data_IF_202172096448
#
_entry.id   IF_202172096448
#
_cell.length_a   1.000
_cell.length_b   1.000
_cell.length_c   1.000
_cell.angle_alpha   90.00
_cell.angle_beta   90.00
_cell.angle_gamma   90.00
#
_symmetry.space_group_name_H-M   'P 1'
#
loop_
_entity.id
_entity.type
_entity.pdbx_description
1 polymer ?
#
# COMPACT_ATOMS: atom_id res chain seq x y z
N UNK A 1 29.82 65.85 -5.38
CA UNK A 1 30.54 66.39 -3.95
C UNK A 1 28.81 66.70 -3.48
N UNK A 2 28.64 66.25 -1.85
CA UNK A 2 27.53 66.59 -1.05
C UNK A 2 26.39 65.81 -1.53
N UNK A 3 25.99 64.78 -1.02
CA UNK A 3 25.42 64.62 0.78
C UNK A 3 23.74 65.32 0.71
N UNK A 4 22.88 64.81 1.18
CA UNK A 4 22.73 63.89 2.11
C UNK A 4 21.19 63.65 2.11
N UNK A 5 20.66 62.04 3.06
CA UNK A 5 19.59 61.26 3.24
C UNK A 5 18.35 62.67 4.17
N UNK A 6 17.35 62.43 3.89
CA UNK A 6 16.62 61.94 5.18
C UNK A 6 15.11 61.80 5.21
N UNK A 7 14.47 60.73 5.08
CA UNK A 7 13.47 59.73 5.11
C UNK A 7 12.56 60.71 5.47
N UNK A 8 11.36 60.44 5.15
CA UNK A 8 9.82 60.48 6.07
C UNK A 8 8.84 60.05 5.07
N UNK A 9 8.69 58.59 5.26
CA UNK A 9 7.10 57.88 5.48
C UNK A 9 5.60 59.00 5.80
N UNK A 10 5.01 59.19 4.82
CA UNK A 10 3.90 58.75 5.27
C UNK A 10 2.90 59.01 4.34
N UNK A 11 2.05 57.97 4.32
CA UNK A 11 1.12 57.51 2.94
C UNK A 11 0.23 59.10 2.65
N UNK A 12 -0.45 59.21 1.49
CA UNK A 12 -1.67 59.64 1.25
C UNK A 12 -2.41 58.90 -0.08
N UNK A 13 -3.14 57.87 0.57
CA UNK A 13 -3.89 57.23 -0.14
C UNK A 13 -5.04 58.07 -1.17
N UNK A 14 -4.65 57.30 -2.51
CA UNK A 14 -5.76 58.09 -3.59
C UNK A 14 -6.19 56.99 -4.52
N UNK A 15 -7.25 56.04 -3.87
CA UNK A 15 -8.30 55.57 -4.70
C UNK A 15 -7.98 54.28 -5.60
N UNK A 16 -8.15 53.29 -4.70
CA UNK A 16 -8.48 52.14 -5.31
C UNK A 16 -9.64 52.06 -7.09
N UNK A 17 -8.50 52.51 -7.95
CA UNK A 17 -9.27 51.73 -8.93
C UNK A 17 -8.95 50.30 -8.81
N UNK A 18 -10.11 49.53 -7.80
CA UNK A 18 -10.59 48.32 -7.98
C UNK A 18 -10.91 48.14 -9.32
N UNK A 19 -10.19 47.56 -10.43
CA UNK A 19 -10.41 46.62 -10.73
C UNK A 19 -10.80 45.52 -10.46
N UNK A 20 -12.73 45.27 -9.62
CA UNK A 20 -13.02 44.46 -9.92
C UNK A 20 -12.95 43.72 -11.59
N UNK A 21 -12.16 43.19 -11.69
CA UNK A 21 -11.86 41.70 -12.46
C UNK A 21 -13.06 40.98 -11.85
N UNK A 22 -14.14 40.99 -12.56
CA UNK A 22 -14.96 40.08 -11.86
C UNK A 22 -14.52 38.88 -10.70
N UNK A 23 -14.59 39.00 -9.89
CA UNK A 23 -14.31 37.65 -9.18
C UNK A 23 -14.84 36.38 -10.07
N UNK A 24 -14.51 36.06 -10.80
CA UNK A 24 -15.06 34.68 -11.79
C UNK A 24 -15.47 33.97 -10.62
N UNK A 25 -16.69 34.09 -10.96
CA UNK A 25 -17.55 32.94 -9.82
C UNK A 25 -17.28 31.90 -10.60
N UNK A 26 -16.69 30.92 -9.27
CA UNK A 26 -16.61 29.77 -9.54
C UNK A 26 -17.87 28.72 -9.20
N UNK A 27 -18.92 29.20 -9.87
CA UNK A 27 -20.27 28.92 -10.19
C UNK A 27 -20.26 28.10 -10.76
N UNK A 28 -21.81 27.64 -10.74
CA UNK A 28 -22.42 26.74 -12.20
C UNK A 28 -21.97 26.77 -13.06
N UNK A 29 -21.51 28.01 -13.97
CA UNK A 29 -21.55 28.62 -15.45
C UNK A 29 -20.21 28.40 -15.71
N UNK A 30 -18.60 27.86 -14.91
CA UNK A 30 -17.84 27.59 -14.75
C UNK A 30 -17.55 25.94 -14.63
N UNK A 31 -18.81 25.62 -14.16
CA UNK A 31 -18.66 23.77 -13.96
C UNK A 31 -19.03 23.53 -15.56
N UNK A 32 -20.40 24.47 -15.74
CA UNK A 32 -20.87 24.01 -17.44
C UNK A 32 -19.94 24.31 -18.10
N UNK A 33 -19.16 25.28 -18.44
CA UNK A 33 -18.46 25.96 -19.02
C UNK A 33 -17.24 24.59 -19.17
N UNK A 34 -16.75 23.78 -18.77
CA UNK A 34 -15.71 22.72 -18.14
C UNK A 34 -16.43 21.55 -18.88
N UNK A 35 -17.44 20.97 -18.79
CA UNK A 35 -18.21 20.35 -18.77
C UNK A 35 -18.29 20.49 -20.69
N UNK A 36 -18.58 21.81 -20.98
CA UNK A 36 -19.13 21.62 -22.57
C UNK A 36 -17.64 21.03 -23.17
N UNK A 37 -16.52 21.83 -22.94
CA UNK A 37 -15.05 21.88 -23.31
C UNK A 37 -15.02 20.19 -23.34
N UNK A 38 -15.26 20.06 -22.43
CA UNK A 38 -14.19 18.26 -21.97
C UNK A 38 -15.47 17.51 -23.49
N UNK A 39 -16.04 17.73 -23.05
CA UNK A 39 -17.14 16.53 -24.39
C UNK A 39 -16.62 16.88 -25.70
N UNK A 40 -16.05 17.94 -25.82
CA UNK A 40 -15.55 18.50 -27.34
C UNK A 40 -13.59 17.51 -27.19
N UNK A 41 -12.99 17.57 -26.16
CA UNK A 41 -11.98 17.14 -25.92
C UNK A 41 -12.54 15.32 -25.96
N UNK A 42 -13.47 14.75 -25.19
CA UNK A 42 -13.26 12.95 -25.53
C UNK A 42 -14.30 12.71 -26.18
N UNK A 43 -14.30 13.51 -27.44
CA UNK A 43 -15.21 13.38 -28.58
C UNK A 43 -13.70 12.29 -29.48
N UNK A 44 -13.75 11.50 -30.04
CA UNK A 44 -12.48 10.44 -30.79
C UNK A 44 -12.74 10.95 -31.84
N UNK A 45 -11.76 11.88 -32.36
CA UNK A 45 -11.17 12.43 -33.88
C UNK A 45 -9.63 12.47 -33.38
N UNK A 46 -9.27 12.88 -34.99
CA UNK A 46 -8.09 13.40 -35.03
C UNK A 46 -7.26 14.24 -34.59
N UNK A 47 -6.11 14.92 -34.11
CA UNK A 47 -5.32 15.52 -33.20
C UNK A 47 -5.50 16.87 -34.17
N UNK A 48 -6.30 17.45 -33.76
CA UNK A 48 -6.73 19.31 -34.34
C UNK A 48 -6.70 20.27 -33.47
N UNK A 49 -6.19 21.16 -33.84
CA UNK A 49 -5.98 22.33 -33.25
C UNK A 49 -7.88 22.92 -32.45
N UNK A 50 -8.48 22.62 -32.47
CA UNK A 50 -9.73 22.62 -31.87
C UNK A 50 -9.78 21.57 -30.23
N UNK A 51 -8.85 20.25 -30.51
CA UNK A 51 -8.63 20.09 -29.44
C UNK A 51 -7.69 20.43 -28.01
N UNK A 52 -6.76 21.30 -28.82
CA UNK A 52 -5.72 21.60 -27.65
C UNK A 52 -5.99 23.52 -27.38
N UNK A 53 -7.23 23.98 -28.31
CA UNK A 53 -7.61 24.95 -27.76
C UNK A 53 -9.24 24.73 -26.96
N UNK A 54 -9.85 24.01 -26.72
CA UNK A 54 -10.44 23.19 -25.86
C UNK A 54 -9.74 22.59 -24.53
N UNK A 55 -9.19 22.15 -24.72
CA UNK A 55 -8.32 21.27 -23.29
C UNK A 55 -7.74 22.93 -22.82
N UNK A 56 -7.14 23.92 -23.31
CA UNK A 56 -6.60 25.03 -22.86
C UNK A 56 -7.32 25.86 -21.68
N UNK A 57 -8.94 26.02 -22.60
CA UNK A 57 -10.03 26.23 -22.01
C UNK A 57 -10.57 25.69 -20.67
N UNK A 58 -10.40 24.63 -20.80
CA UNK A 58 -10.43 23.46 -19.03
C UNK A 58 -9.26 23.59 -18.12
N UNK A 59 -8.05 23.94 -18.64
CA UNK A 59 -6.99 24.24 -17.79
C UNK A 59 -6.67 25.62 -16.86
N UNK A 60 -7.28 26.88 -17.65
CA UNK A 60 -7.57 27.97 -17.96
C UNK A 60 -8.58 27.75 -16.69
N UNK A 61 -9.85 26.93 -16.70
CA UNK A 61 -10.79 26.83 -15.76
C UNK A 61 -10.29 26.54 -14.73
N UNK A 62 -9.56 25.65 -14.37
CA UNK A 62 -8.92 24.79 -13.66
C UNK A 62 -7.58 25.71 -12.77
N UNK A 63 -7.28 26.89 -13.19
CA UNK A 63 -6.00 27.31 -12.83
C UNK A 63 -7.00 28.76 -12.23
N UNK A 64 -8.28 28.89 -12.60
CA UNK A 64 -8.81 29.88 -11.80
C UNK A 64 -9.97 29.81 -11.00
N UNK A 65 -10.22 28.63 -10.73
CA UNK A 65 -11.32 27.90 -10.24
C UNK A 65 -10.61 26.36 -9.31
N UNK A 66 -9.16 27.09 -8.67
CA UNK A 66 -8.58 25.57 -7.84
C UNK A 66 -9.18 24.92 -7.03
N UNK A 67 -10.29 25.51 -6.17
CA UNK A 67 -10.82 25.20 -5.24
C UNK A 67 -12.40 24.30 -5.41
N UNK A 68 -12.97 24.31 -7.22
CA UNK A 68 -13.52 23.74 -7.28
C UNK A 68 -13.33 22.16 -7.65
N UNK A 69 -14.11 21.34 -7.11
CA UNK A 69 -13.65 19.52 -7.15
C UNK A 69 -14.28 19.10 -8.95
N UNK A 70 -15.47 19.97 -9.39
CA UNK A 70 -15.80 19.66 -10.26
C UNK A 70 -14.76 19.85 -11.58
N UNK A 71 -14.20 20.96 -11.64
CA UNK A 71 -13.37 21.96 -12.50
C UNK A 71 -12.36 20.84 -12.86
N UNK A 72 -11.66 20.30 -11.40
CA UNK A 72 -10.77 19.46 -11.51
C UNK A 72 -10.59 18.20 -11.81
N UNK A 73 -11.55 17.53 -11.58
CA UNK A 73 -11.82 16.37 -11.94
C UNK A 73 -12.00 16.52 -13.53
N UNK A 74 -12.75 17.30 -14.39
CA UNK A 74 -12.50 17.50 -15.54
C UNK A 74 -11.39 17.74 -16.37
N UNK A 75 -10.50 18.64 -15.42
CA UNK A 75 -9.02 18.56 -15.98
C UNK A 75 -8.36 17.26 -16.12
N UNK A 76 -8.40 16.54 -14.86
CA UNK A 76 -8.03 15.29 -14.93
C UNK A 76 -8.04 14.46 -16.17
N UNK A 77 -9.88 14.39 -16.38
CA UNK A 77 -10.19 13.42 -17.52
C UNK A 77 -9.10 14.26 -19.02
N UNK A 78 -9.17 15.28 -19.29
CA UNK A 78 -8.21 16.00 -19.98
C UNK A 78 -7.14 15.59 -20.28
N UNK A 79 -6.17 16.03 -19.46
CA UNK A 79 -4.81 15.06 -19.29
C UNK A 79 -4.98 13.97 -19.77
N UNK A 80 -5.12 12.86 -19.24
CA UNK A 80 -5.62 11.34 -20.41
C UNK A 80 -6.08 11.41 -21.45
N UNK A 81 -7.14 12.28 -22.08
CA UNK A 81 -7.49 12.41 -23.42
C UNK A 81 -6.31 12.88 -24.39
N UNK A 82 -5.87 14.16 -23.55
CA UNK A 82 -4.03 14.34 -23.95
C UNK A 82 -3.32 13.29 -23.85
N UNK A 83 -2.72 12.93 -23.34
CA UNK A 83 -2.05 11.37 -23.30
C UNK A 83 -2.59 10.05 -24.37
N UNK A 84 -3.82 10.10 -24.17
CA UNK A 84 -3.87 8.76 -25.73
C UNK A 84 -4.20 8.99 -26.44
N UNK A 85 -4.38 10.66 -27.08
CA UNK A 85 -3.93 11.10 -28.27
C UNK A 85 -2.42 11.39 -28.63
N UNK A 86 -1.71 11.50 -27.38
CA UNK A 86 -0.16 11.40 -27.51
C UNK A 86 0.23 10.27 -28.23
N UNK A 87 0.20 9.36 -26.92
CA UNK A 87 0.65 7.56 -27.24
C UNK A 87 -0.10 7.51 -29.17
N UNK A 88 -1.44 7.56 -29.44
CA UNK A 88 -1.64 7.30 -30.50
C UNK A 88 -0.63 7.79 -31.50
N UNK A 89 -0.53 8.84 -31.63
CA UNK A 89 0.60 9.60 -32.60
C UNK A 89 1.73 9.01 -32.95
N UNK A 90 2.32 8.33 -31.58
CA UNK A 90 3.63 7.44 -31.51
C UNK A 90 3.31 6.24 -32.15
N UNK A 91 1.71 5.55 -31.92
CA UNK A 91 1.61 3.92 -32.44
C UNK A 91 2.61 3.69 -34.10
N UNK A 92 3.36 2.83 -33.46
CA UNK A 92 4.45 1.91 -34.60
C UNK A 92 5.78 3.05 -34.70
N UNK A 93 5.89 3.77 -33.77
CA UNK A 93 7.42 4.44 -33.44
C UNK A 93 8.24 3.95 -32.57
N UNK A 94 9.63 4.19 -32.36
CA UNK A 94 10.22 4.34 -31.41
C UNK A 94 10.37 5.33 -30.57
N UNK A 95 9.96 4.91 -29.75
CA UNK A 95 10.03 6.47 -28.53
C UNK A 95 10.81 6.98 -28.03
N UNK A 96 11.45 8.53 -27.93
CA UNK A 96 12.44 8.89 -27.17
C UNK A 96 12.13 8.87 -26.02
N UNK A 97 13.49 9.74 -25.05
CA UNK A 97 13.23 9.66 -23.59
C UNK A 97 12.53 10.92 -23.06
N UNK A 98 12.19 11.85 -24.49
CA UNK A 98 11.53 12.79 -24.32
C UNK A 98 9.39 12.93 -24.65
N UNK A 99 9.28 11.77 -25.47
CA UNK A 99 8.25 11.10 -25.52
C UNK A 99 7.49 10.58 -24.46
N UNK A 100 8.37 9.91 -23.72
CA UNK A 100 7.88 8.87 -22.33
C UNK A 100 8.07 9.69 -21.04
N UNK A 101 8.56 10.90 -21.65
CA UNK A 101 8.75 12.40 -20.17
C UNK A 101 7.33 12.64 -20.23
N UNK A 102 7.07 13.00 -21.18
CA UNK A 102 5.77 14.10 -21.91
C UNK A 102 4.35 13.24 -21.49
N UNK A 103 4.54 11.67 -21.72
CA UNK A 103 3.57 10.93 -21.53
C UNK A 103 3.14 10.59 -20.15
N UNK A 104 4.65 10.85 -19.11
CA UNK A 104 4.73 10.65 -17.97
C UNK A 104 3.75 11.94 -17.05
N UNK A 105 4.37 13.13 -17.87
CA UNK A 105 3.89 14.57 -17.13
C UNK A 105 2.23 14.50 -17.66
N UNK A 106 1.66 14.39 -18.49
CA UNK A 106 0.09 13.80 -18.23
C UNK A 106 -0.30 13.06 -17.36
N UNK A 107 -0.04 11.92 -16.76
CA UNK A 107 -0.21 10.86 -15.63
C UNK A 107 -0.08 12.38 -14.65
N UNK A 108 0.91 12.74 -14.29
CA UNK A 108 1.57 13.97 -13.11
C UNK A 108 0.33 14.81 -12.85
N UNK A 109 0.25 15.32 -14.02
CA UNK A 109 -1.07 16.89 -13.87
C UNK A 109 -2.31 15.84 -13.51
N UNK A 110 -2.58 15.03 -14.51
CA UNK A 110 -3.88 14.14 -13.88
C UNK A 110 -3.94 13.94 -12.21
N UNK A 111 -2.91 13.21 -11.92
CA UNK A 111 -2.73 12.86 -10.65
C UNK A 111 -2.99 13.90 -9.78
N UNK A 112 -2.35 15.18 -9.39
CA UNK A 112 -2.36 16.34 -8.98
C UNK A 112 -3.92 16.91 -8.71
N UNK A 113 -4.62 16.93 -9.89
CA UNK A 113 -5.94 16.76 -10.48
C UNK A 113 -7.07 15.81 -9.30
N UNK A 114 -6.80 14.73 -9.49
CA UNK A 114 -7.34 13.21 -8.77
C UNK A 114 -7.34 13.84 -7.21
N UNK A 115 -5.89 14.07 -6.88
CA UNK A 115 -5.62 13.83 -5.15
C UNK A 115 -6.32 15.12 -4.87
N UNK A 116 -6.12 16.37 -5.48
CA UNK A 116 -6.99 17.66 -4.95
C UNK A 116 -8.45 17.20 -4.63
N UNK A 117 -8.66 16.21 -4.79
CA UNK A 117 -10.41 15.62 -4.57
C UNK A 117 -10.52 15.74 -2.85
N UNK A 118 -9.51 15.27 -2.18
CA UNK A 118 -9.25 14.70 -1.41
C UNK A 118 -9.95 15.70 0.08
N UNK A 119 -9.37 16.82 -0.46
CA UNK A 119 -9.74 17.83 0.15
C UNK A 119 -11.08 18.68 -0.04
N UNK A 120 -11.68 18.52 -0.84
CA UNK A 120 -13.00 18.84 -1.13
C UNK A 120 -14.22 17.75 -2.02
N UNK A 121 -14.51 16.99 -1.40
CA UNK A 121 -15.63 16.29 -2.37
C UNK A 121 -17.15 16.89 -2.39
N UNK A 122 -16.85 16.77 -3.71
CA UNK A 122 -18.16 17.56 -4.36
C UNK A 122 -19.41 16.89 -4.53
N UNK A 123 -20.56 17.91 -4.14
CA UNK A 123 -21.95 16.94 -3.90
C UNK A 123 -22.24 17.04 -4.82
N UNK A 124 -23.87 16.11 -5.89
CA UNK A 124 -24.36 15.82 -7.04
C UNK A 124 -24.21 17.23 -7.41
N UNK A 125 -23.61 17.40 -8.75
CA UNK A 125 -23.96 18.91 -9.34
C UNK A 125 -25.09 18.94 -9.91
N UNK A 126 -26.17 19.66 -10.19
CA UNK A 126 -26.89 19.74 -11.30
C UNK A 126 -27.38 21.55 -11.54
N UNK A 127 -26.92 21.71 -12.84
CA UNK A 127 -27.89 22.63 -13.82
C UNK A 127 -27.65 22.60 -15.25
N UNK A 128 -29.02 22.55 -14.90
CA UNK A 128 -30.02 22.99 -16.83
C UNK A 128 -29.75 21.40 -17.14
N UNK A 129 -29.06 21.00 -18.00
CA UNK A 129 -28.95 19.48 -18.51
C UNK A 129 -27.77 18.64 -18.08
N UNK A 130 -27.25 19.47 -17.22
CA UNK A 130 -25.93 18.72 -17.03
C UNK A 130 -25.63 18.00 -15.79
N UNK A 131 -25.60 17.07 -15.52
CA UNK A 131 -25.47 16.29 -14.31
C UNK A 131 -24.16 15.80 -13.94
N UNK A 132 -23.96 15.64 -12.67
CA UNK A 132 -22.48 15.16 -12.47
C UNK A 132 -22.55 14.87 -11.20
N UNK A 133 -22.52 13.21 -10.85
CA UNK A 133 -22.22 12.54 -9.57
C UNK A 133 -20.93 11.91 -9.83
N UNK A 134 -21.31 10.78 -8.14
CA UNK A 134 -20.26 9.74 -8.34
C UNK A 134 -19.60 8.87 -9.47
N UNK A 135 -20.56 8.81 -10.07
CA UNK A 135 -20.32 7.39 -11.47
C UNK A 135 -19.38 8.68 -12.40
N UNK A 136 -19.12 9.76 -12.88
CA UNK A 136 -18.47 10.94 -13.78
C UNK A 136 -17.13 10.52 -13.16
N UNK A 137 -17.38 11.16 -11.89
CA UNK A 137 -15.99 11.35 -10.95
C UNK A 137 -15.02 9.67 -11.27
N UNK A 138 -15.94 8.97 -11.07
CA UNK A 138 -15.16 7.42 -10.74
C UNK A 138 -14.50 6.89 -11.94
N UNK A 139 -15.46 7.07 -13.21
CA UNK A 139 -15.38 6.97 -14.86
C UNK A 139 -14.08 8.01 -15.50
N UNK A 140 -13.55 8.66 -14.61
CA UNK A 140 -11.83 9.71 -14.76
C UNK A 140 -11.12 8.84 -13.88
N UNK A 141 -11.24 8.91 -12.70
CA UNK A 141 -10.44 8.14 -12.02
C UNK A 141 -9.57 6.27 -12.58
N UNK A 142 -11.07 5.88 -13.26
CA UNK A 142 -10.24 4.45 -13.95
C UNK A 142 -8.98 4.79 -14.75
N UNK A 143 -9.19 5.49 -16.24
CA UNK A 143 -8.45 5.92 -16.92
C UNK A 143 -7.53 6.20 -15.99
N UNK A 144 -7.14 7.47 -15.44
CA UNK A 144 -6.01 7.55 -14.52
C UNK A 144 -5.04 6.19 -14.25
N UNK A 145 -5.78 5.67 -13.12
CA UNK A 145 -5.21 4.35 -12.58
C UNK A 145 -4.55 3.59 -13.11
N UNK A 146 -5.60 3.28 -14.91
CA UNK A 146 -4.76 2.51 -15.98
C UNK A 146 -3.82 3.28 -16.68
N UNK A 147 -3.78 4.52 -17.09
CA UNK A 147 -2.35 5.08 -17.91
C UNK A 147 -1.38 4.85 -16.09
N UNK A 148 -1.48 5.36 -15.25
CA UNK A 148 -0.22 5.08 -14.25
C UNK A 148 0.18 3.99 -14.45
N UNK A 149 -0.56 2.59 -14.16
CA UNK A 149 0.24 1.22 -13.79
C UNK A 149 0.95 0.80 -14.98
N UNK A 150 0.02 1.50 -16.25
CA UNK A 150 0.66 0.65 -17.46
C UNK A 150 2.21 1.63 -17.24
N UNK A 151 2.64 2.79 -17.22
CA UNK A 151 3.14 3.36 -17.30
C UNK A 151 4.99 2.63 -16.39
N UNK A 152 3.92 2.45 -15.30
CA UNK A 152 5.28 1.48 -13.98
C UNK A 152 5.02 0.41 -14.26
N UNK A 153 4.24 -0.39 -15.32
CA UNK A 153 5.08 -1.30 -15.69
C UNK A 153 5.83 -1.57 -17.20
N UNK A 154 6.09 -0.06 -17.19
CA UNK A 154 6.92 0.38 -18.38
C UNK A 154 8.14 0.77 -17.86
N UNK A 155 8.42 0.75 -16.38
CA UNK A 155 9.38 1.29 -15.54
C UNK A 155 9.54 2.43 -15.33
N UNK A 156 8.47 3.43 -15.53
CA UNK A 156 8.53 4.89 -15.42
C UNK A 156 7.27 5.02 -14.14
N UNK A 157 8.13 4.61 -12.76
CA UNK A 157 7.12 4.49 -11.64
C UNK A 157 6.46 6.19 -11.13
N UNK A 158 5.22 6.08 -10.81
CA UNK A 158 5.08 7.24 -10.56
C UNK A 158 4.83 7.24 -9.01
N UNK A 159 5.22 8.21 -8.16
CA UNK A 159 5.38 7.96 -6.63
C UNK A 159 4.10 7.50 -5.98
N UNK A 160 2.41 7.24 -6.01
CA UNK A 160 1.90 6.79 -6.17
C UNK A 160 1.85 5.11 -5.98
N UNK A 161 2.67 4.86 -6.73
CA UNK A 161 2.75 3.32 -6.89
C UNK A 161 4.68 2.68 -7.16
N UNK A 162 4.87 3.75 -6.38
CA UNK A 162 6.75 3.34 -5.92
C UNK A 162 6.58 2.75 -4.55
N UNK A 163 8.04 2.86 -4.34
CA UNK A 163 8.35 1.62 -3.02
C UNK A 163 8.19 2.19 -1.91
N UNK A 164 8.13 3.59 -1.85
CA UNK A 164 7.82 4.51 -1.00
C UNK A 164 7.00 5.53 -0.88
N UNK A 165 5.21 5.27 -1.20
CA UNK A 165 4.56 6.40 -1.66
C UNK A 165 3.96 7.45 -0.32
N UNK A 166 3.96 8.46 -1.34
CA UNK A 166 3.52 9.33 0.23
C UNK A 166 2.03 8.72 0.80
N UNK A 167 2.07 9.15 1.68
CA UNK A 167 0.87 9.12 2.73
C UNK A 167 -0.26 9.22 2.10
N UNK A 168 -0.61 7.60 2.11
CA UNK A 168 -2.49 7.93 1.84
C UNK A 168 -2.96 8.01 3.23
N UNK A 169 -3.94 8.43 2.93
CA UNK A 169 -5.51 8.48 3.95
C UNK A 169 -6.69 7.23 3.44
N UNK A 170 -7.22 6.65 4.91
CA UNK A 170 -8.51 5.92 4.07
C UNK A 170 -9.75 6.99 3.60
N UNK A 171 -9.55 7.50 2.57
CA UNK A 171 -10.39 8.21 2.08
C UNK A 171 -11.16 7.81 0.49
N UNK A 172 -11.63 8.21 0.15
CA UNK A 172 -13.11 8.03 -0.73
C UNK A 172 -11.98 8.32 -2.53
N UNK A 173 -11.22 9.30 -2.31
CA UNK A 173 -10.19 8.79 -3.42
C UNK A 173 -8.64 7.56 -3.30
N UNK A 174 -8.31 7.53 -2.17
CA UNK A 174 -7.54 6.36 -1.98
C UNK A 174 -8.64 5.16 -2.33
N UNK A 175 -9.64 5.08 -1.48
CA UNK A 175 -10.78 3.90 -2.23
C UNK A 175 -10.76 3.24 -3.42
N UNK A 176 -11.20 4.64 -4.42
CA UNK A 176 -11.43 4.47 -5.52
C UNK A 176 -10.20 4.13 -6.64
N UNK A 177 -8.75 4.53 -6.27
CA UNK A 177 -7.66 4.25 -6.84
C UNK A 177 -7.17 2.88 -6.87
N UNK A 178 -7.94 2.34 -5.35
CA UNK A 178 -7.63 0.82 -5.01
C UNK A 178 -8.62 0.32 -5.66
N UNK A 179 -9.87 0.45 -6.09
CA UNK A 179 -10.82 -0.37 -6.71
C UNK A 179 -10.51 -0.38 -8.20
N UNK A 180 -9.91 0.41 -9.14
CA UNK A 180 -9.53 0.38 -10.51
C UNK A 180 -8.36 -0.57 -10.25
N UNK A 181 -6.83 -0.04 -9.05
CA UNK A 181 -5.94 -1.06 -9.35
C UNK A 181 -6.44 -2.29 -8.94
N UNK A 182 -7.26 -2.73 -8.53
CA UNK A 182 -7.58 -4.16 -8.12
C UNK A 182 -8.14 -4.89 -9.71
N UNK A 183 -8.50 -4.01 -10.78
CA UNK A 183 -9.10 -4.59 -11.92
C UNK A 183 -8.50 -5.81 -12.54
N UNK A 184 -8.90 -6.82 -13.25
CA UNK A 184 -8.60 -7.98 -13.51
C UNK A 184 -7.26 -7.95 -14.91
N UNK A 185 -7.46 -6.89 -15.18
CA UNK A 185 -5.78 -6.29 -16.89
C UNK A 185 -4.99 -5.80 -15.60
N UNK A 186 -4.94 -5.84 -14.31
CA UNK A 186 -3.54 -5.39 -13.65
C UNK A 186 -2.96 -6.77 -12.60
N UNK A 187 -3.94 -7.41 -13.09
CA UNK A 187 -3.90 -8.95 -11.71
C UNK A 187 -2.02 -9.06 -11.59
N UNK A 188 -1.41 -8.96 -12.52
CA UNK A 188 -0.11 -9.73 -12.65
C UNK A 188 0.57 -8.35 -12.50
N UNK A 189 0.43 -7.35 -12.36
CA UNK A 189 1.77 -5.91 -12.37
C UNK A 189 1.75 -5.65 -10.68
N UNK A 190 3.04 -5.52 -10.35
CA UNK A 190 3.69 -5.25 -9.41
C UNK A 190 3.33 -4.14 -8.99
N UNK A 191 3.47 -2.82 -9.31
CA UNK A 191 2.78 -2.05 -9.18
C UNK A 191 1.48 -1.64 -9.14
N UNK A 192 0.64 -2.16 -9.24
CA UNK A 192 -1.08 -2.08 -8.86
C UNK A 192 -1.08 -3.08 -7.35
N UNK A 193 -0.05 -4.32 -7.31
CA UNK A 193 -0.14 -4.33 -5.63
C UNK A 193 0.38 -3.32 -4.66
N UNK A 194 1.38 -3.06 -5.11
CA UNK A 194 1.96 -1.81 -4.31
C UNK A 194 1.38 -1.06 -3.81
N UNK A 195 0.49 -0.47 -4.81
CA UNK A 195 -0.90 0.86 -4.62
C UNK A 195 -1.78 0.12 -3.99
N UNK A 196 -2.04 -1.12 -3.81
CA UNK A 196 -3.49 -1.62 -3.19
C UNK A 196 -2.73 -2.01 -1.55
N UNK A 197 -1.68 -2.12 -1.35
CA UNK A 197 -1.22 -3.10 -0.24
C UNK A 197 -1.02 -1.20 0.79
N UNK A 198 -0.16 -0.34 0.07
CA UNK A 198 -0.56 0.99 0.96
C UNK A 198 -1.35 1.46 1.43
N UNK A 199 -2.55 1.60 0.62
CA UNK A 199 -4.09 2.00 0.62
C UNK A 199 -4.27 0.94 1.44
N UNK A 200 -4.34 -0.34 1.44
CA UNK A 200 -4.61 -1.18 2.65
C UNK A 200 -4.35 -0.87 4.05
N UNK A 201 -2.97 -1.27 3.98
CA UNK A 201 -2.20 -0.91 5.58
C UNK A 201 -3.34 0.40 6.36
N UNK A 202 -3.33 1.44 5.46
CA UNK A 202 -3.88 2.50 6.53
C UNK A 202 -5.88 2.29 6.83
N UNK A 203 -5.98 1.87 5.29
CA UNK A 203 -7.37 1.43 5.38
C UNK A 203 -8.11 0.30 6.55
N UNK A 204 -6.88 -0.51 6.75
CA UNK A 204 -6.77 -1.54 7.84
C UNK A 204 -7.13 -0.95 9.60
N UNK A 205 -6.91 0.60 9.53
CA UNK A 205 -7.18 1.06 10.82
C UNK A 205 -8.05 1.73 11.01
N UNK A 206 -9.14 1.58 10.25
CA UNK A 206 -10.39 2.09 10.21
C UNK A 206 -11.43 1.44 10.97
N UNK A 207 -12.04 2.40 11.65
CA UNK A 207 -13.05 1.78 12.92
C UNK A 207 -14.20 1.65 11.57
N UNK A 208 -14.46 2.38 10.06
CA UNK A 208 -15.80 2.20 9.62
C UNK A 208 -15.34 0.53 8.42
N UNK A 209 -16.61 -0.33 8.28
CA UNK A 209 -16.65 -1.79 8.39
C UNK A 209 -16.30 -1.58 6.41
N UNK A 210 -16.88 -0.56 6.42
CA UNK A 210 -16.94 0.40 4.58
C UNK A 210 -15.64 0.32 3.95
N UNK A 211 -14.77 0.39 4.86
CA UNK A 211 -13.42 0.70 4.77
C UNK A 211 -12.78 -0.45 4.26
N UNK A 212 -13.11 -1.24 4.63
CA UNK A 212 -12.09 -2.54 4.46
C UNK A 212 -12.88 -2.97 3.22
N UNK A 213 -13.29 -3.03 2.34
CA UNK A 213 -13.30 -2.83 0.95
C UNK A 213 -12.15 -3.43 -0.03
N UNK A 214 -10.87 -2.23 0.72
CA UNK A 214 -9.40 -2.38 -0.08
C UNK A 214 -9.24 -3.54 0.86
N UNK A 215 -9.26 -4.21 1.48
CA UNK A 215 -8.86 -5.49 1.94
C UNK A 215 -9.28 -6.80 1.34
N UNK A 216 -10.55 -6.55 0.86
CA UNK A 216 -10.55 -7.62 0.09
C UNK A 216 -10.10 -7.25 -1.35
N UNK A 217 -10.06 -6.46 -2.09
CA UNK A 217 -9.33 -6.23 -3.01
C UNK A 217 -8.14 -6.33 -3.33
N UNK A 218 -7.31 -6.36 -2.10
CA UNK A 218 -5.81 -6.69 -2.21
C UNK A 218 -5.38 -8.12 -1.87
N UNK A 219 -6.85 -8.89 -1.09
CA UNK A 219 -6.68 -10.67 -0.85
C UNK A 219 -6.50 -11.32 -1.98
N UNK A 220 -7.64 -10.68 -2.99
CA UNK A 220 -7.89 -11.47 -4.31
C UNK A 220 -7.02 -11.19 -4.83
N UNK A 221 -6.42 -9.61 -5.35
CA UNK A 221 -5.08 -9.62 -5.80
C UNK A 221 -3.53 -10.45 -5.36
N UNK A 222 -3.45 -10.73 -4.25
CA UNK A 222 -2.70 -11.86 -3.79
C UNK A 222 -2.69 -13.17 -4.13
N UNK A 223 -4.18 -13.85 -3.39
CA UNK A 223 -4.33 -15.06 -4.44
C UNK A 223 -4.09 -14.96 -5.89
N UNK A 224 -4.67 -14.13 -6.36
CA UNK A 224 -4.46 -14.20 -7.85
C UNK A 224 -3.23 -14.42 -8.69
N UNK A 225 -2.40 -12.98 -8.08
CA UNK A 225 -0.92 -13.36 -8.30
C UNK A 225 -0.44 -14.73 -8.25
N UNK A 226 -0.59 -15.43 -7.15
CA UNK A 226 -0.36 -17.08 -6.58
C UNK A 226 -0.58 -17.93 -7.58
N UNK A 227 -1.71 -17.75 -8.22
CA UNK A 227 -2.59 -18.56 -8.71
C UNK A 227 -2.04 -18.55 -10.69
N UNK A 228 -2.04 -17.15 -11.05
CA UNK A 228 -1.17 -16.77 -12.25
C UNK A 228 0.36 -17.39 -12.46
N UNK A 229 1.25 -17.65 -10.84
CA UNK A 229 2.24 -17.63 -11.26
C UNK A 229 3.24 -16.47 -11.35
N UNK A 230 2.55 -15.28 -11.09
CA UNK A 230 3.37 -13.99 -11.02
C UNK A 230 4.12 -13.91 -9.61
N UNK A 231 3.74 -14.58 -8.29
CA UNK A 231 4.59 -14.39 -7.31
C UNK A 231 5.07 -16.36 -7.33
N UNK A 232 6.22 -16.84 -7.62
CA UNK A 232 6.77 -18.03 -7.68
C UNK A 232 7.81 -18.49 -6.47
N UNK A 233 8.36 -17.37 -5.85
CA UNK A 233 9.20 -17.77 -4.55
C UNK A 233 8.51 -18.47 -3.24
N UNK A 234 8.89 -19.43 -2.76
CA UNK A 234 8.40 -20.25 -1.92
C UNK A 234 7.96 -19.12 -0.46
N UNK A 235 8.92 -18.23 -0.61
CA UNK A 235 8.54 -17.57 1.05
C UNK A 235 7.36 -16.30 0.59
N UNK A 236 7.43 -16.19 -0.59
CA UNK A 236 6.50 -14.93 -1.32
C UNK A 236 5.09 -15.53 -1.37
N UNK A 237 4.60 -16.56 -2.00
CA UNK A 237 3.87 -16.50 -1.75
C UNK A 237 3.11 -17.35 -0.77
N UNK A 238 4.05 -18.32 0.64
CA UNK A 238 3.44 -17.82 2.12
C UNK A 238 2.76 -16.78 2.44
N UNK A 239 4.11 -15.93 2.28
CA UNK A 239 3.75 -13.91 2.84
C UNK A 239 2.51 -14.06 1.77
N UNK A 240 2.24 -13.77 0.68
CA UNK A 240 0.86 -13.70 -0.17
C UNK A 240 -0.19 -13.95 0.57
N UNK A 241 -0.23 -14.95 0.64
CA UNK A 241 -1.45 -15.86 1.04
C UNK A 241 -2.07 -15.98 2.27
N UNK A 242 -1.28 -15.74 3.11
CA UNK A 242 -1.50 -15.28 4.48
C UNK A 242 -1.85 -13.91 4.46
N UNK A 243 -0.96 -12.94 3.94
CA UNK A 243 -1.77 -11.51 4.27
C UNK A 243 -3.45 -11.01 3.45
N UNK A 244 -3.43 -12.45 2.64
CA UNK A 244 -4.72 -12.74 1.84
C UNK A 244 -5.80 -13.59 2.55
N UNK A 245 -5.04 -13.71 3.47
CA UNK A 245 -6.23 -14.66 5.04
C UNK A 245 -6.44 -13.55 5.72
N UNK A 246 -5.47 -12.97 6.05
CA UNK A 246 -5.63 -11.75 7.27
C UNK A 246 -6.89 -10.61 6.59
N UNK A 247 -6.26 -10.45 5.45
CA UNK A 247 -7.72 -8.91 4.97
C UNK A 247 -8.53 -9.87 4.61
N UNK A 248 -8.76 -11.39 4.03
CA UNK A 248 -10.46 -11.05 4.12
C UNK A 248 -11.21 -12.15 5.42
N UNK A 249 -10.43 -12.11 6.27
CA UNK A 249 -10.47 -12.30 7.81
C UNK A 249 -11.47 -11.00 7.99
N UNK A 250 -10.33 -10.01 8.25
CA UNK A 250 -10.90 -8.67 8.59
C UNK A 250 -11.90 -8.39 7.66
N UNK A 251 -11.72 -8.21 6.75
CA UNK A 251 -13.52 -8.09 5.59
C UNK A 251 -14.65 -8.50 6.20
N UNK A 252 -14.03 -9.55 5.96
CA UNK A 252 -15.65 -10.23 6.54
C UNK A 252 -15.41 -10.05 8.05
N UNK A 253 -14.93 -10.21 9.05
CA UNK A 253 -15.30 -10.08 10.10
C UNK A 253 -16.23 -11.20 10.91
N UNK A 254 -17.18 -10.81 11.45
CA UNK A 254 -18.26 -11.98 12.33
C UNK A 254 -19.21 -12.03 11.42
N UNK A 255 -19.44 -10.81 10.43
CA UNK A 255 -20.81 -11.17 8.98
C UNK A 255 -20.47 -10.99 8.05
N UNK A 256 -21.62 -11.98 7.10
CA UNK A 256 -20.96 -11.98 5.62
C UNK A 256 -21.06 -10.57 4.91
N UNK A 257 -20.24 -10.24 4.23
CA UNK A 257 -20.23 -9.27 3.72
C UNK A 257 -20.58 -8.69 2.60
N UNK A 258 -20.69 -7.56 2.16
CA UNK A 258 -21.81 -6.61 1.93
C UNK A 258 -21.35 -7.20 0.21
N UNK A 259 -22.40 -7.55 -0.90
CA UNK A 259 -21.94 -8.38 -1.76
C UNK A 259 -21.60 -7.39 -2.69
N UNK A 260 -20.42 -8.14 -3.36
CA UNK A 260 -19.61 -7.55 -4.26
C UNK A 260 -18.60 -7.39 -4.44
N UNK A 261 -17.95 -7.40 -3.37
CA UNK A 261 -16.41 -7.51 -3.36
C UNK A 261 -15.38 -8.55 -2.95
N UNK A 262 -16.35 -9.64 -2.17
CA UNK A 262 -15.97 -10.79 -2.03
C UNK A 262 -16.98 -11.53 -2.30
N UNK A 263 -16.67 -13.09 -2.84
CA UNK A 263 -17.86 -14.33 -3.60
C UNK A 263 -17.08 -15.35 -2.59
N UNK A 264 -18.11 -16.49 -2.88
CA UNK A 264 -17.74 -17.88 -2.28
C UNK A 264 -16.59 -18.34 -3.12
N UNK A 265 -16.58 -18.23 -4.09
CA UNK A 265 -15.00 -18.56 -5.22
C UNK A 265 -14.09 -17.73 -4.98
N UNK A 266 -14.07 -16.71 -4.18
CA UNK A 266 -12.58 -15.93 -4.11
C UNK A 266 -12.31 -17.34 -2.49
N UNK A 267 -13.04 -17.21 -1.66
CA UNK A 267 -12.81 -17.82 -0.36
C UNK A 267 -12.37 -19.49 -0.74
N UNK A 268 -13.19 -19.89 -1.88
CA UNK A 268 -12.63 -21.14 -2.80
C UNK A 268 -11.56 -21.37 -2.89
N UNK A 269 -11.35 -20.43 -3.65
CA UNK A 269 -9.68 -20.20 -4.62
C UNK A 269 -8.56 -19.50 -3.26
N UNK A 270 -9.12 -18.81 -2.63
CA UNK A 270 -7.74 -18.37 -1.11
C UNK A 270 -7.61 -20.14 -0.42
N UNK A 271 -8.61 -20.99 0.10
CA UNK A 271 -8.30 -22.30 0.78
C UNK A 271 -7.07 -23.15 0.37
N UNK A 272 -8.00 -23.23 -1.40
CA UNK A 272 -7.23 -24.15 -2.01
C UNK A 272 -5.67 -23.61 -2.38
N UNK A 273 -5.44 -22.86 -2.47
CA UNK A 273 -3.83 -21.96 -2.43
C UNK A 273 -3.36 -22.41 -1.30
N UNK A 274 -4.29 -22.08 -0.43
CA UNK A 274 -2.99 -22.60 1.12
C UNK A 274 -2.91 -23.76 1.26
N UNK A 275 -3.99 -24.83 0.74
CA UNK A 275 -3.68 -26.17 1.38
C UNK A 275 -2.50 -26.56 -0.08
N UNK A 276 -2.97 -26.32 -1.22
CA UNK A 276 -1.68 -26.50 -2.29
C UNK A 276 -0.63 -25.77 -1.66
N UNK A 277 -0.20 -24.99 -1.49
CA UNK A 277 1.30 -24.41 -1.38
C UNK A 277 1.90 -24.54 0.63
N UNK A 278 0.97 -25.47 1.09
CA UNK A 278 0.93 -26.27 2.65
C UNK A 278 0.75 -24.86 3.93
N UNK A 279 0.23 -23.97 3.50
CA UNK A 279 0.44 -22.42 4.05
C UNK A 279 -0.06 -22.62 5.32
N UNK A 280 0.77 -22.37 6.54
CA UNK A 280 0.08 -22.42 8.05
C UNK A 280 -0.43 -21.36 8.15
N UNK A 281 -1.48 -21.66 9.12
CA UNK A 281 -2.32 -20.24 9.12
C UNK A 281 -1.62 -19.81 10.94
N UNK A 282 -0.71 -20.47 11.35
CA UNK A 282 -0.46 -19.99 12.61
C UNK A 282 0.00 -18.39 12.93
N UNK A 283 0.07 -18.04 14.08
CA UNK A 283 -0.30 -16.38 14.57
C UNK A 283 -1.15 -15.28 13.52
N UNK A 284 -2.25 -15.94 13.20
CA UNK A 284 -3.38 -14.99 12.34
C UNK A 284 -4.13 -14.64 13.03
N UNK A 285 -4.58 -14.80 14.85
CA UNK A 285 -5.35 -14.19 15.39
C UNK A 285 -4.84 -13.10 16.15
N UNK A 286 -5.89 -12.37 17.18
CA UNK A 286 -5.01 -11.42 18.10
C UNK A 286 -4.71 -12.20 18.99
N UNK A 287 -3.26 -12.34 19.12
CA UNK A 287 -2.44 -12.93 20.49
C UNK A 287 -2.08 -11.67 21.26
N UNK A 288 -2.19 -11.71 22.46
CA UNK A 288 -1.76 -11.37 24.18
C UNK A 288 -0.57 -11.37 23.71
N UNK A 289 0.31 -10.99 24.24
CA UNK A 289 1.99 -10.93 23.99
C UNK A 289 2.10 -11.11 25.66
N UNK A 290 2.48 -12.32 26.11
CA UNK A 290 2.65 -12.28 27.88
C UNK A 290 3.69 -12.20 28.09
N UNK A 291 3.89 -11.39 29.41
CA UNK A 291 5.21 -10.94 29.90
C UNK A 291 6.19 -12.28 29.97
N UNK A 292 7.52 -11.36 29.65
CA UNK A 292 8.47 -12.86 29.89
C UNK A 292 8.47 -13.94 31.25
N UNK A 293 8.14 -13.18 31.81
CA UNK A 293 8.49 -13.82 33.40
C UNK A 293 7.23 -15.27 32.98
N UNK A 294 6.29 -14.77 32.59
CA UNK A 294 5.22 -15.73 32.50
C UNK A 294 5.15 -17.14 31.61
N UNK A 295 6.16 -17.20 30.81
CA UNK A 295 5.63 -17.50 29.50
C UNK A 295 6.28 -19.16 29.95
N UNK A 296 6.66 -19.79 30.73
CA UNK A 296 6.98 -21.03 31.20
C UNK A 296 5.89 -21.28 32.20
N UNK A 297 4.75 -20.40 32.51
CA UNK A 297 4.17 -21.35 33.75
C UNK A 297 2.94 -22.26 33.36
N UNK A 298 2.78 -23.15 33.64
CA UNK A 298 1.80 -24.10 33.59
C UNK A 298 0.85 -24.24 32.66
N UNK A 299 0.08 -22.63 32.99
CA UNK A 299 -1.32 -22.19 32.37
C UNK A 299 -0.43 -21.71 30.69
N UNK A 300 0.11 -21.63 30.43
CA UNK A 300 0.60 -20.56 29.45
C UNK A 300 1.71 -21.27 28.36
N UNK A 301 2.52 -22.27 28.96
CA UNK A 301 3.93 -22.98 28.73
C UNK A 301 2.95 -24.03 27.65
N UNK A 302 3.18 -23.88 26.08
CA UNK A 302 2.50 -25.05 24.88
C UNK A 302 0.91 -23.94 24.53
N UNK A 303 0.57 -22.71 24.63
CA UNK A 303 -0.12 -21.79 24.16
C UNK A 303 0.83 -21.16 22.85
N UNK A 304 -0.39 -20.60 22.12
CA UNK A 304 -0.14 -20.12 20.82
C UNK A 304 0.44 -18.97 21.39
N UNK A 305 -0.33 -18.19 22.31
CA UNK A 305 -0.07 -16.89 22.51
C UNK A 305 1.56 -16.62 23.40
N UNK A 306 1.91 -18.15 24.09
CA UNK A 306 3.59 -18.40 24.46
C UNK A 306 4.27 -18.11 23.28
N UNK A 307 4.04 -19.13 22.15
CA UNK A 307 5.15 -19.45 21.01
C UNK A 307 5.38 -17.62 19.83
N UNK A 308 3.82 -16.92 20.18
CA UNK A 308 3.90 -15.46 19.38
C UNK A 308 5.08 -14.82 20.67
N UNK A 309 5.02 -15.01 22.10
CA UNK A 309 5.58 -13.96 22.45
C UNK A 309 7.15 -14.07 22.46
N UNK A 310 7.50 -15.10 22.37
CA UNK A 310 9.34 -16.23 21.91
C UNK A 310 9.22 -15.16 20.85
N UNK A 311 8.35 -15.91 19.91
CA UNK A 311 8.92 -15.40 18.50
C UNK A 311 9.17 -13.51 18.20
N UNK A 312 8.16 -12.81 18.81
CA UNK A 312 8.23 -11.46 18.96
C UNK A 312 9.65 -10.90 19.95
N UNK A 313 10.33 -11.68 20.44
CA UNK A 313 10.49 -10.93 21.78
C UNK A 313 12.06 -11.81 20.91
N UNK A 314 12.40 -12.88 19.87
CA UNK A 314 13.26 -13.26 18.96
C UNK A 314 13.65 -12.05 17.62
N UNK A 315 12.31 -11.59 17.27
CA UNK A 315 12.59 -10.34 16.24
C UNK A 315 12.71 -9.31 16.86
N UNK A 316 12.30 -8.46 18.19
CA UNK A 316 13.06 -7.49 19.07
C UNK A 316 14.68 -7.77 18.77
N UNK A 317 14.89 -8.95 19.54
CA UNK A 317 16.68 -9.34 19.83
C UNK A 317 17.36 -9.33 18.15
N UNK A 318 16.63 -9.18 17.08
CA UNK A 318 16.95 -9.54 15.07
C UNK A 318 17.37 -8.14 15.13
N UNK A 319 18.70 -7.97 14.28
CA UNK A 319 19.04 -6.83 14.19
C UNK A 319 19.83 -6.96 12.42
N UNK A 320 19.57 -5.83 11.52
CA UNK A 320 20.15 -6.01 10.40
C UNK A 320 21.85 -6.39 10.10
N UNK A 321 21.90 -6.18 11.21
CA UNK A 321 23.95 -6.68 11.47
C UNK A 321 23.79 -8.26 11.61
N UNK A 322 22.70 -8.87 12.16
CA UNK A 322 22.82 -10.48 12.39
C UNK A 322 22.25 -10.88 11.31
N UNK A 323 20.89 -10.19 10.51
CA UNK A 323 20.85 -10.64 9.65
C UNK A 323 21.79 -10.84 8.11
N UNK A 324 22.76 -9.96 8.26
CA UNK A 324 23.63 -9.65 7.06
C UNK A 324 23.47 -8.85 5.98
N UNK A 325 22.39 -7.98 6.44
CA UNK A 325 21.80 -6.44 5.25
C UNK A 325 22.59 -5.33 5.35
N UNK A 326 23.57 -5.56 5.76
CA UNK A 326 24.69 -4.12 5.96
C UNK A 326 25.78 -4.44 5.39
N UNK A 327 26.74 -3.17 5.47
CA UNK A 327 27.63 -3.48 5.10
C UNK A 327 29.07 -3.07 5.42
N UNK A 328 28.52 -3.93 6.93
CA UNK A 328 29.55 -4.44 8.16
C UNK A 328 30.78 -4.91 8.22
N UNK A 329 31.72 -4.89 8.72
CA UNK A 329 32.42 -6.18 8.64
C UNK A 329 31.96 -7.75 9.10
N UNK A 330 32.62 -8.94 8.49
CA UNK A 330 32.03 -10.68 8.57
C UNK A 330 32.07 -10.52 10.77
N UNK A 331 33.33 -9.81 11.12
CA UNK A 331 33.37 -9.93 12.36
C UNK A 331 32.44 -9.50 13.12
N UNK A 332 31.86 -8.06 12.70
CA UNK A 332 30.92 -7.46 13.55
C UNK A 332 29.32 -8.37 13.31
N UNK A 333 28.86 -8.89 12.10
CA UNK A 333 28.30 -9.71 11.97
C UNK A 333 27.94 -10.64 12.79
N UNK A 334 29.22 -11.23 12.76
CA UNK A 334 29.39 -12.49 13.96
C UNK A 334 28.77 -12.35 15.30
N UNK A 335 29.31 -11.19 15.18
CA UNK A 335 29.21 -11.01 16.63
C UNK A 335 27.70 -10.84 17.25
N UNK A 336 26.77 -10.32 16.25
CA UNK A 336 25.29 -10.15 16.39
C UNK A 336 25.11 -11.24 16.68
N UNK A 337 24.81 -12.07 15.53
CA UNK A 337 24.70 -13.53 15.31
C UNK A 337 24.59 -14.27 16.84
N UNK A 338 26.10 -14.07 17.46
CA UNK A 338 26.64 -15.03 18.60
C UNK A 338 25.58 -14.78 19.66
N UNK A 339 25.56 -12.85 19.49
CA UNK A 339 24.60 -12.38 20.81
C UNK A 339 22.80 -13.37 20.29
N UNK A 340 22.51 -13.19 19.21
CA UNK A 340 21.13 -13.87 19.29
C UNK A 340 21.06 -15.35 19.38
N UNK A 341 22.28 -16.06 19.12
CA UNK A 341 21.48 -17.69 19.76
C UNK A 341 22.41 -17.46 21.36
N UNK A 342 23.01 -16.87 22.11
CA UNK A 342 23.08 -16.92 23.05
C UNK A 342 21.54 -16.69 23.75
N UNK A 343 20.64 -15.20 23.25
CA UNK A 343 19.46 -15.20 23.57
C UNK A 343 18.85 -16.50 23.29
N UNK A 344 18.44 -16.85 22.75
CA UNK A 344 17.79 -18.40 22.43
C UNK A 344 18.45 -19.32 23.41
N UNK A 345 19.38 -19.68 23.45
CA UNK A 345 20.25 -20.71 24.22
C UNK A 345 19.63 -20.66 25.71
N UNK A 346 19.84 -19.25 26.30
CA UNK A 346 19.53 -18.69 27.73
C UNK A 346 18.12 -19.51 27.75
N UNK A 347 17.15 -18.59 27.21
CA UNK A 347 15.74 -19.09 27.25
C UNK A 347 15.39 -20.50 27.74
N UNK A 348 16.52 -21.58 27.24
CA UNK A 348 16.32 -22.68 27.55
C UNK A 348 16.49 -22.98 28.98
N UNK A 349 17.77 -22.24 29.72
CA UNK A 349 18.03 -22.86 30.71
C UNK A 349 16.44 -21.69 32.11
N UNK A 350 15.75 -20.74 31.38
CA UNK A 350 14.40 -20.56 31.92
C UNK A 350 13.64 -20.97 32.00
N UNK A 351 13.14 -21.87 31.24
CA UNK A 351 12.52 -23.11 31.03
C UNK A 351 12.97 -23.94 31.79
N UNK A 352 13.97 -24.26 32.64
CA UNK A 352 14.33 -25.06 32.97
C UNK A 352 14.49 -24.82 34.59
N UNK A 353 14.85 -23.74 34.84
CA UNK A 353 14.58 -23.06 36.15
C UNK A 353 12.90 -23.09 36.44
N UNK A 354 11.96 -23.04 35.40
CA UNK A 354 10.66 -23.04 35.30
C UNK A 354 9.96 -23.97 35.73
N UNK A 355 10.64 -25.30 35.81
CA UNK A 355 9.97 -26.83 35.56
C UNK A 355 9.63 -27.73 34.54
N UNK A 356 9.83 -26.53 33.50
CA UNK A 356 9.32 -26.59 32.06
C UNK A 356 10.25 -27.38 31.18
N UNK A 357 10.95 -28.08 31.44
CA UNK A 357 12.07 -28.29 29.97
C UNK A 357 11.64 -28.89 29.00
N UNK A 358 10.82 -29.67 28.86
CA UNK A 358 10.12 -30.29 27.29
C UNK A 358 9.48 -29.31 26.53
N UNK A 359 8.54 -28.83 27.71
CA UNK A 359 7.90 -28.28 27.15
C UNK A 359 7.86 -26.69 26.91
N UNK A 360 8.90 -26.19 27.25
CA UNK A 360 9.55 -25.19 26.90
C UNK A 360 10.50 -24.69 26.29
N UNK A 361 11.10 -25.64 26.03
CA UNK A 361 11.46 -26.61 24.53
C UNK A 361 10.64 -26.35 23.25
N UNK A 362 9.70 -26.70 23.48
CA UNK A 362 9.00 -26.87 22.13
C UNK A 362 8.28 -25.81 21.74
N UNK A 363 8.24 -24.78 23.14
CA UNK A 363 7.37 -23.70 22.82
C UNK A 363 8.42 -22.68 22.34
N UNK A 364 9.84 -22.95 22.58
CA UNK A 364 10.82 -22.16 22.07
C UNK A 364 11.32 -22.18 20.64
N UNK A 365 11.28 -23.88 20.15
CA UNK A 365 11.35 -23.97 18.81
C UNK A 365 10.26 -23.94 18.03
N UNK A 366 8.91 -23.62 18.54
CA UNK A 366 8.00 -22.94 17.73
C UNK A 366 8.12 -22.46 17.56
N UNK A 367 8.39 -21.06 18.73
CA UNK A 367 8.86 -19.45 18.50
C UNK A 367 9.95 -19.36 17.25
N UNK A 368 10.88 -20.40 17.45
CA UNK A 368 12.31 -19.76 16.42
C UNK A 368 11.44 -20.54 15.54
N UNK A 369 10.98 -21.19 15.06
CA UNK A 369 9.99 -21.44 13.48
C UNK A 369 9.42 -20.18 13.31
N UNK A 370 8.23 -19.58 14.33
CA UNK A 370 7.84 -18.55 13.57
C UNK A 370 8.91 -17.47 13.41
N UNK A 371 9.82 -16.97 14.22
CA UNK A 371 10.60 -16.27 13.70
C UNK A 371 11.41 -16.19 12.30
N UNK A 372 12.25 -17.71 12.36
CA UNK A 372 12.51 -18.16 10.82
C UNK A 372 11.63 -18.00 9.73
N UNK A 373 10.24 -18.12 9.87
CA UNK A 373 9.46 -18.05 8.97
C UNK A 373 8.30 -16.83 8.50
N UNK A 374 8.91 -16.08 9.77
CA UNK A 374 9.08 -14.38 9.40
C UNK A 374 7.11 -14.17 10.00
N UNK A 375 6.59 -15.21 10.07
CA UNK A 375 5.48 -15.18 10.62
C UNK A 375 4.81 -14.36 12.13
N UNK A 376 6.37 -14.34 12.55
CA UNK A 376 6.11 -12.95 13.93
C UNK A 376 7.23 -11.96 13.61
N UNK A 377 6.67 -10.53 13.39
CA UNK A 377 8.13 -9.63 13.44
C UNK A 377 7.63 -8.41 13.99
N UNK A 378 8.56 -7.57 14.08
CA UNK A 378 7.96 -6.18 14.81
C UNK A 378 8.41 -5.56 13.52
N UNK A 379 8.13 -3.97 13.93
CA UNK A 379 8.08 -2.89 12.52
C UNK A 379 9.31 -2.89 11.95
N UNK A 380 10.41 -2.71 12.97
CA UNK A 380 11.40 -2.11 12.12
C UNK A 380 12.34 -3.71 11.92
N UNK A 381 11.51 -5.12 11.91
CA UNK A 381 12.32 -6.40 11.34
C UNK A 381 11.53 -6.85 10.49
N UNK A 382 9.90 -6.19 10.05
CA UNK A 382 9.22 -6.69 9.24
C UNK A 382 10.08 -7.06 7.40
N UNK A 383 11.30 -6.22 7.32
CA UNK A 383 11.78 -6.56 6.05
C UNK A 383 13.43 -7.13 6.23
N UNK A 384 13.80 -8.28 7.36
CA UNK A 384 14.61 -8.72 7.60
C UNK A 384 14.55 -9.88 7.00
N UNK A 385 15.57 -10.51 6.71
CA UNK A 385 15.62 -11.93 6.39
C UNK A 385 15.23 -12.83 7.52
N UNK A 386 15.12 -14.12 8.27
CA UNK A 386 15.45 -14.98 9.33
C UNK A 386 16.52 -15.24 9.44
N UNK A 387 17.17 -15.81 10.22
CA UNK A 387 18.28 -16.13 10.76
C UNK A 387 18.87 -17.24 9.80
N UNK A 388 20.40 -17.08 9.14
CA UNK A 388 20.78 -17.51 8.23
C UNK A 388 20.91 -19.24 8.67
N UNK A 389 20.96 -20.34 7.08
CA UNK A 389 19.76 -21.24 7.65
C UNK A 389 21.05 -22.42 8.77
N UNK A 390 21.98 -22.52 8.80
CA UNK A 390 23.20 -22.92 9.63
C UNK A 390 22.95 -22.67 11.04
N UNK A 391 22.75 -21.41 11.54
CA UNK A 391 22.25 -21.41 12.65
C UNK A 391 20.77 -21.56 12.74
N UNK A 392 19.71 -21.80 12.49
CA UNK A 392 18.47 -21.81 12.42
C UNK A 392 18.82 -23.66 13.03
N UNK A 393 19.08 -24.13 11.93
CA UNK A 393 19.22 -25.56 12.30
C UNK A 393 20.18 -26.07 13.77
N UNK A 394 21.16 -25.11 13.72
CA UNK A 394 21.63 -25.65 14.88
C UNK A 394 21.12 -25.47 16.38
N UNK A 395 20.60 -24.28 16.40
CA UNK A 395 19.21 -24.06 17.40
C UNK A 395 18.10 -25.11 17.72
N UNK A 396 17.72 -24.87 16.58
CA UNK A 396 16.56 -25.78 16.55
C UNK A 396 16.97 -27.76 16.80
N UNK A 397 18.16 -28.45 16.17
CA UNK A 397 18.66 -29.34 16.48
C UNK A 397 18.90 -29.39 18.44
N UNK A 398 19.73 -28.42 18.67
CA UNK A 398 20.05 -27.99 20.22
C UNK A 398 18.39 -28.22 21.17
N UNK A 399 17.98 -27.53 20.70
CA UNK A 399 16.46 -27.47 21.45
C UNK A 399 15.67 -29.20 21.75
N UNK A 400 16.00 -29.54 20.33
CA UNK A 400 15.30 -31.16 20.03
C UNK A 400 15.75 -32.16 20.39
N UNK A 401 17.43 -32.33 20.68
CA UNK A 401 18.11 -32.96 20.83
C UNK A 401 18.16 -33.34 22.67
N UNK A 402 18.15 -32.06 23.40
CA UNK A 402 18.02 -32.29 24.78
C UNK A 402 16.22 -32.56 25.02
N UNK A 403 15.51 -32.32 24.25
CA UNK A 403 14.03 -33.15 23.84
C UNK A 403 14.22 -34.22 24.30
N UNK A 404 14.60 -35.09 23.31
CA UNK A 404 14.83 -36.68 23.56
C UNK A 404 15.87 -37.30 24.35
N UNK A 405 16.68 -35.97 25.15
CA UNK A 405 17.19 -36.63 25.98
C UNK A 405 16.59 -37.16 27.64
N UNK A 406 15.69 -36.16 27.55
CA UNK A 406 14.89 -35.87 28.59
C UNK A 406 13.62 -37.23 28.42
N UNK A 407 13.28 -37.28 27.24
CA UNK A 407 12.00 -38.44 26.99
C UNK A 407 12.68 -39.71 27.17
N UNK A 408 13.96 -39.73 27.36
CA UNK A 408 14.64 -41.10 27.43
C UNK A 408 14.56 -41.66 28.36
N UNK A 409 14.68 -40.63 29.79
CA UNK A 409 15.12 -41.02 31.14
C UNK A 409 14.11 -41.54 31.68
N UNK A 410 14.26 -42.61 32.29
CA UNK A 410 13.09 -43.56 33.15
C UNK A 410 12.80 -42.75 34.57
N UNK A 411 11.34 -42.85 34.47
CA UNK A 411 10.25 -41.55 35.36
C UNK A 411 10.90 -42.32 37.08
#
# INVERSE_FOLDING_TARGET
MIRTMKAATLAAISVLASAAAAAETCGPEKIVGAVDAYRQVATPSTPSPEFYTRKREIDAAATACPDTAWIRIIAAGAEIKALERFEASLAGKAQSTADKHEAFTHIERAAAHVLAFRDNYPENFQHGAIRLAYTEWSGLVEPFVQAMLRQADAGRVHPLASDNPPPFECDYVSKAIATNASNFRFATSPASLRLLTSIANVCRLSEERTDWNVLAQRANKLVRQVETGTITEPERIQWALREAYIDSRQFLGENKPPFGVWFESNEKSLQKMLEEHKVKLVFLGTYTEIPQADWFRPEHVGTESVAYSIALEMSRNWSPLAAGVTDAESSDATAARVAFMRYVTALAGVADDADQPIAGRRAISEGLTAFQEGFVRTPETAGLPGAPNWLYEMLRKMLNDKIAEFEAQPR
#
